data_IF_385523761221
#
_entry.id   IF_385523761221
#
_cell.length_a   1.000
_cell.length_b   1.000
_cell.length_c   1.000
_cell.angle_alpha   90.00
_cell.angle_beta   90.00
_cell.angle_gamma   90.00
#
_symmetry.space_group_name_H-M   'P 1'
#
loop_
_entity.id
_entity.type
_entity.pdbx_description
1 polymer ?
#
# COMPACT_ATOMS: atom_id res chain seq x y z
N UNK A 1 27.09 -4.24 34.68
CA UNK A 1 25.88 -5.43 34.97
C UNK A 1 25.51 -6.79 33.91
N UNK A 2 25.94 -7.71 34.66
CA UNK A 2 25.99 -8.83 33.96
C UNK A 2 24.90 -9.62 33.30
N UNK A 3 24.83 -10.36 32.29
CA UNK A 3 23.64 -11.20 31.69
C UNK A 3 22.61 -11.59 32.43
N UNK A 4 22.71 -12.34 33.88
CA UNK A 4 22.21 -13.15 34.79
C UNK A 4 21.45 -11.90 34.73
N UNK A 5 21.99 -11.10 35.65
CA UNK A 5 21.59 -10.15 36.79
C UNK A 5 20.48 -9.17 35.51
N UNK A 6 20.67 -9.53 34.35
CA UNK A 6 19.62 -8.38 33.41
C UNK A 6 18.50 -9.08 33.07
N UNK A 7 19.08 -10.47 32.96
CA UNK A 7 17.65 -11.59 32.93
C UNK A 7 16.64 -11.12 34.30
N UNK A 8 17.59 -11.60 35.56
CA UNK A 8 16.37 -11.68 36.60
C UNK A 8 15.60 -10.60 36.47
N UNK A 9 16.52 -9.20 36.23
CA UNK A 9 15.95 -7.83 36.33
C UNK A 9 14.41 -7.99 35.22
N UNK A 10 14.42 -8.23 34.08
CA UNK A 10 13.37 -8.12 33.15
C UNK A 10 12.43 -9.00 33.16
N UNK A 11 12.92 -10.03 34.23
CA UNK A 11 12.00 -11.26 34.35
C UNK A 11 11.06 -10.65 35.73
N UNK A 12 11.77 -9.56 36.43
CA UNK A 12 10.92 -9.21 37.58
C UNK A 12 9.95 -8.25 37.27
N UNK A 13 10.02 -7.38 35.88
CA UNK A 13 8.94 -6.16 35.61
C UNK A 13 7.61 -7.59 34.99
N UNK A 14 7.98 -8.42 34.01
CA UNK A 14 7.32 -9.23 33.62
C UNK A 14 6.45 -10.04 34.08
N UNK A 15 6.92 -10.61 35.66
CA UNK A 15 5.96 -11.34 35.89
C UNK A 15 5.05 -10.17 36.97
N UNK A 16 5.73 -8.70 37.32
CA UNK A 16 4.72 -8.14 38.11
C UNK A 16 3.89 -7.35 37.06
N UNK A 17 4.26 -7.37 35.27
CA UNK A 17 2.95 -6.89 34.52
C UNK A 17 1.59 -8.24 34.80
N UNK A 18 2.60 -9.71 34.63
CA UNK A 18 0.97 -10.58 34.60
C UNK A 18 0.17 -10.52 35.88
N UNK A 19 1.02 -10.12 37.00
CA UNK A 19 0.61 -10.08 38.22
C UNK A 19 -0.76 -8.71 38.09
N UNK A 20 -0.51 -7.52 37.49
CA UNK A 20 -0.91 -6.07 37.35
C UNK A 20 -2.37 -6.54 36.82
N UNK A 21 -2.04 -6.94 35.07
CA UNK A 21 -3.18 -7.78 34.56
C UNK A 21 -4.37 -8.78 35.35
N UNK A 22 -3.70 -9.86 35.85
CA UNK A 22 -4.29 -10.64 36.92
C UNK A 22 -4.98 -10.40 37.95
N UNK A 23 -5.04 -8.99 38.54
CA UNK A 23 -5.02 -8.05 39.20
C UNK A 23 -6.35 -7.07 38.54
N UNK A 24 -6.40 -7.52 37.25
CA UNK A 24 -7.38 -6.64 36.66
C UNK A 24 -6.97 -4.86 36.58
N UNK A 25 -5.70 -4.70 36.76
CA UNK A 25 -5.32 -3.23 37.26
C UNK A 25 -4.99 -3.18 36.04
N UNK A 26 -5.46 -1.61 34.95
CA UNK A 26 -4.88 -1.39 33.98
C UNK A 26 -3.36 -1.19 33.79
N UNK A 27 -2.90 -1.39 33.13
CA UNK A 27 -1.20 -1.56 33.03
C UNK A 27 -0.77 -0.41 32.51
N UNK A 28 -1.26 -0.10 31.77
CA UNK A 28 -1.25 1.66 30.82
C UNK A 28 -2.64 2.28 31.13
N UNK A 29 -2.31 4.18 31.29
CA UNK A 29 -3.10 4.73 31.20
C UNK A 29 -3.07 6.17 30.31
N UNK A 30 -3.84 6.62 29.88
CA UNK A 30 -4.02 8.15 28.86
C UNK A 30 -4.30 9.10 30.44
N UNK A 31 -3.07 9.74 30.43
CA UNK A 31 -3.33 11.39 31.05
C UNK A 31 -4.36 11.89 30.86
N UNK A 32 -4.56 12.95 31.46
CA UNK A 32 -5.51 14.07 31.25
C UNK A 32 -4.92 15.04 30.03
N UNK A 33 -4.02 15.08 29.82
CA UNK A 33 -3.38 15.50 28.38
C UNK A 33 -3.25 14.96 27.11
N UNK A 34 -3.72 13.33 26.94
CA UNK A 34 -4.08 12.05 26.24
C UNK A 34 -2.54 11.87 25.95
N UNK A 35 -1.47 12.54 26.98
CA UNK A 35 -0.20 10.99 26.98
C UNK A 35 -0.44 9.73 27.37
N UNK A 36 -0.14 8.67 26.74
CA UNK A 36 0.08 7.70 26.98
C UNK A 36 1.17 7.19 28.42
N UNK A 37 1.08 6.75 29.04
CA UNK A 37 2.44 6.17 30.45
C UNK A 37 2.16 4.75 30.14
N UNK A 38 2.93 3.61 30.32
CA UNK A 38 3.15 2.40 30.44
C UNK A 38 4.38 2.08 31.53
N UNK A 39 4.22 2.39 32.51
CA UNK A 39 5.13 2.51 33.83
C UNK A 39 5.96 1.05 33.68
N UNK A 40 5.52 0.19 33.48
CA UNK A 40 6.30 -1.21 33.57
C UNK A 40 6.98 -1.00 32.21
N UNK A 41 6.27 -0.74 31.30
CA UNK A 41 7.52 -0.57 29.66
C UNK A 41 8.54 0.52 29.79
N UNK A 42 8.26 1.96 31.13
CA UNK A 42 9.06 2.95 31.33
C UNK A 42 10.40 1.91 32.22
N UNK A 43 10.13 1.33 32.83
CA UNK A 43 10.70 0.68 34.38
C UNK A 43 12.03 -0.48 33.28
N UNK A 44 11.71 -1.02 31.64
CA UNK A 44 12.53 -1.56 30.98
C UNK A 44 13.26 -0.73 30.15
N UNK A 45 12.77 0.07 29.84
CA UNK A 45 13.70 1.48 29.12
C UNK A 45 14.71 1.43 29.90
N UNK A 46 14.32 2.21 31.15
CA UNK A 46 15.48 3.19 32.07
C UNK A 46 16.42 1.76 32.27
N UNK A 47 15.94 0.24 32.38
CA UNK A 47 16.76 -0.99 32.51
C UNK A 47 18.30 -0.90 30.94
N UNK A 48 16.95 -0.51 30.24
CA UNK A 48 17.86 -0.90 28.94
C UNK A 48 18.83 0.76 29.14
N UNK A 49 18.54 1.72 29.11
CA UNK A 49 19.15 3.05 29.18
C UNK A 49 20.56 2.84 30.11
N UNK A 50 20.52 2.11 31.16
CA UNK A 50 21.57 1.70 32.25
C UNK A 50 22.54 0.76 31.85
N UNK A 51 22.57 0.49 30.43
CA UNK A 51 23.33 -0.44 30.22
C UNK A 51 24.35 0.37 29.52
N UNK A 52 25.57 0.44 29.52
CA UNK A 52 26.36 1.19 28.44
C UNK A 52 26.41 1.67 27.42
N UNK A 53 26.53 2.43 26.50
CA UNK A 53 26.36 2.37 25.29
C UNK A 53 27.27 1.44 24.37
N UNK A 54 28.38 1.63 24.85
CA UNK A 54 29.62 0.65 24.38
C UNK A 54 29.40 -1.14 24.57
N UNK A 55 28.81 -1.35 25.25
CA UNK A 55 28.41 -2.94 25.91
C UNK A 55 26.61 -3.12 25.00
N UNK A 56 27.35 -3.41 23.62
CA UNK A 56 26.51 -3.69 22.65
C UNK A 56 25.80 -5.07 22.73
N UNK A 57 26.61 -6.18 23.35
CA UNK A 57 26.42 -7.92 23.58
C UNK A 57 25.29 -7.38 24.64
N UNK A 58 25.36 -6.96 25.73
CA UNK A 58 24.24 -7.08 26.66
C UNK A 58 23.05 -6.20 26.41
N UNK A 59 23.40 -4.88 25.43
CA UNK A 59 21.90 -4.16 24.78
C UNK A 59 21.22 -5.34 23.80
N UNK A 60 22.04 -6.08 23.16
CA UNK A 60 21.57 -6.90 22.43
C UNK A 60 20.66 -8.53 23.16
N UNK A 61 21.31 -8.83 24.11
CA UNK A 61 20.57 -10.04 24.96
C UNK A 61 19.06 -9.18 25.88
N UNK A 62 19.30 -7.68 26.17
CA UNK A 62 18.19 -7.62 26.59
C UNK A 62 17.01 -7.56 25.67
N UNK A 63 17.12 -7.10 24.25
CA UNK A 63 16.74 -7.07 23.22
C UNK A 63 16.04 -8.94 22.61
N UNK A 64 17.21 -9.69 22.53
CA UNK A 64 16.79 -11.06 22.80
C UNK A 64 15.70 -12.02 23.77
N UNK A 65 15.69 -11.59 24.93
CA UNK A 65 14.83 -11.61 26.34
C UNK A 65 13.78 -10.87 25.87
N UNK A 66 13.29 -9.94 25.52
CA UNK A 66 11.94 -9.62 25.06
C UNK A 66 11.43 -10.09 23.97
N UNK A 67 12.36 -10.30 22.98
CA UNK A 67 11.84 -11.36 22.09
C UNK A 67 11.68 -12.55 22.14
N UNK A 68 11.99 -13.42 23.29
CA UNK A 68 12.04 -14.67 23.45
C UNK A 68 10.53 -15.06 23.87
N UNK A 69 10.19 -16.42 24.28
CA UNK A 69 8.60 -17.08 24.07
C UNK A 69 8.29 -16.70 25.28
N UNK A 70 8.13 -15.49 25.59
CA UNK A 70 7.04 -15.30 27.32
C UNK A 70 5.53 -15.54 27.01
N UNK A 71 4.98 -15.28 28.21
CA UNK A 71 3.76 -15.39 28.40
C UNK A 71 2.74 -14.00 27.36
N UNK A 72 2.30 -14.68 26.73
CA UNK A 72 1.30 -13.53 25.66
C UNK A 72 0.80 -12.14 26.22
N UNK A 73 0.30 -12.30 27.36
CA UNK A 73 0.01 -11.41 28.52
C UNK A 73 1.14 -10.60 28.10
N UNK A 74 2.32 -11.04 28.19
CA UNK A 74 3.21 -9.54 28.20
C UNK A 74 3.86 -9.09 26.98
N UNK A 75 3.01 -9.55 25.80
CA UNK A 75 3.57 -9.06 24.87
C UNK A 75 2.84 -7.97 24.20
N UNK A 76 1.95 -7.05 24.94
CA UNK A 76 2.15 -5.17 25.06
C UNK A 76 3.29 -4.94 25.48
N UNK A 77 3.48 -4.95 26.88
CA UNK A 77 4.73 -4.62 27.14
C UNK A 77 5.94 -4.40 26.18
N UNK A 78 6.39 -5.90 26.08
CA UNK A 78 7.17 -6.24 25.30
C UNK A 78 7.10 -5.27 23.89
N UNK A 79 6.46 -4.98 23.08
CA UNK A 79 6.21 -4.67 22.05
C UNK A 79 6.45 -3.06 21.80
N UNK A 80 5.65 -2.87 23.26
CA UNK A 80 5.59 -1.29 23.37
C UNK A 80 7.39 -0.70 23.87
N UNK A 81 8.16 -1.84 24.51
CA UNK A 81 9.49 -1.26 25.24
C UNK A 81 10.02 -1.29 24.19
N UNK A 82 10.27 -2.30 23.10
CA UNK A 82 10.97 -2.62 22.28
C UNK A 82 10.84 -1.48 20.70
N UNK A 83 9.30 -1.37 20.90
CA UNK A 83 9.24 -0.29 20.08
C UNK A 83 9.55 1.19 20.21
N UNK A 84 9.57 1.70 21.80
CA UNK A 84 10.23 3.39 22.27
C UNK A 84 12.08 3.35 22.05
N UNK A 85 12.35 2.18 21.96
CA UNK A 85 13.86 1.53 21.66
C UNK A 85 14.40 1.30 20.79
N UNK A 86 13.43 1.78 19.68
CA UNK A 86 13.87 2.28 17.93
C UNK A 86 13.60 0.57 17.54
N UNK A 87 13.68 -0.84 18.07
CA UNK A 87 13.47 -1.72 17.29
C UNK A 87 12.09 -1.74 16.41
N UNK A 88 11.34 -1.40 15.74
CA UNK A 88 10.25 -1.13 14.88
C UNK A 88 10.40 -3.04 14.26
N UNK A 89 10.89 -3.10 13.37
CA UNK A 89 11.17 -4.10 12.66
C UNK A 89 10.78 -5.66 13.32
N UNK A 90 11.24 -5.50 14.75
CA UNK A 90 11.45 -6.53 15.61
C UNK A 90 10.51 -6.61 16.32
N UNK A 91 9.59 -5.55 16.53
CA UNK A 91 8.00 -5.46 16.90
C UNK A 91 7.38 -6.22 16.09
N UNK A 92 7.58 -5.75 14.58
CA UNK A 92 6.41 -6.34 13.38
C UNK A 92 6.90 -7.50 13.45
N UNK A 93 7.73 -8.48 13.62
CA UNK A 93 8.47 -9.93 13.31
C UNK A 93 7.51 -10.65 14.43
N UNK A 94 7.81 -10.06 15.99
CA UNK A 94 7.33 -10.19 16.47
C UNK A 94 5.99 -10.56 17.12
N UNK A 95 5.46 -9.23 17.00
CA UNK A 95 3.41 -9.65 16.41
C UNK A 95 3.19 -10.78 15.39
N UNK A 96 3.73 -10.32 14.60
CA UNK A 96 3.48 -11.04 13.22
C UNK A 96 3.73 -13.27 13.97
N UNK A 97 5.36 -13.09 14.33
CA UNK A 97 5.24 -15.02 15.25
C UNK A 97 4.33 -15.05 16.15
N UNK A 98 3.68 -14.22 16.86
CA UNK A 98 2.64 -14.45 18.16
C UNK A 98 1.45 -14.58 17.49
N UNK A 99 1.04 -13.91 16.65
CA UNK A 99 -0.48 -13.81 15.92
C UNK A 99 -0.83 -15.44 14.56
N UNK A 100 1.03 -15.90 14.49
CA UNK A 100 0.67 -17.01 13.68
C UNK A 100 0.48 -18.58 14.35
N UNK A 101 0.70 -18.11 15.86
CA UNK A 101 0.95 -19.15 16.98
C UNK A 101 -0.19 -19.46 17.85
N UNK A 102 -1.34 -18.39 18.08
CA UNK A 102 -2.30 -18.59 19.65
C UNK A 102 -3.44 -18.24 18.15
N UNK A 103 -4.69 -18.82 18.62
CA UNK A 103 -5.48 -18.82 17.74
C UNK A 103 -6.97 -18.78 18.10
N UNK A 104 -7.24 -18.22 19.71
CA UNK A 104 -8.81 -17.79 20.38
C UNK A 104 -8.52 -17.22 21.32
N UNK A 105 -8.11 -16.84 22.79
CA UNK A 105 -8.35 -16.14 23.42
C UNK A 105 -7.37 -15.04 24.11
N UNK A 106 -6.45 -14.53 22.75
CA UNK A 106 -5.51 -13.71 23.31
C UNK A 106 -5.22 -12.77 22.39
N UNK A 107 -6.16 -13.14 21.61
CA UNK A 107 -6.02 -11.73 20.19
C UNK A 107 -6.61 -10.44 20.76
N UNK A 108 -7.98 -10.52 21.63
CA UNK A 108 -8.25 -9.10 22.07
C UNK A 108 -7.14 -7.96 22.38
N UNK A 109 -5.94 -8.73 23.13
CA UNK A 109 -4.89 -7.91 23.60
C UNK A 109 -3.97 -7.15 22.71
N UNK A 110 -4.11 -8.37 21.67
CA UNK A 110 -3.25 -7.74 20.41
C UNK A 110 -3.75 -6.82 19.58
N UNK A 111 -5.20 -6.53 19.27
CA UNK A 111 -5.79 -5.71 18.56
C UNK A 111 -6.17 -4.62 19.66
N UNK A 112 -5.97 -4.60 20.81
CA UNK A 112 -6.28 -3.66 21.83
C UNK A 112 -4.83 -2.80 21.31
N UNK A 113 -3.51 -3.59 21.57
CA UNK A 113 -2.14 -2.97 21.21
C UNK A 113 -1.84 -2.42 20.41
N UNK A 114 -2.59 -3.06 18.74
CA UNK A 114 -2.49 -2.31 17.68
C UNK A 114 -3.37 -1.68 17.33
N UNK A 115 -4.96 -1.26 18.57
CA UNK A 115 -5.45 -0.07 17.63
C UNK A 115 -4.87 1.11 18.67
N UNK A 116 -4.50 0.52 19.71
CA UNK A 116 -3.24 1.61 20.50
C UNK A 116 -2.61 2.45 19.88
N UNK A 117 -1.51 1.85 19.13
CA UNK A 117 -0.22 2.23 18.36
C UNK A 117 -0.92 2.98 17.04
N UNK A 118 -2.35 2.82 16.59
CA UNK A 118 -2.57 3.27 15.59
C UNK A 118 -3.71 4.49 15.83
N UNK A 119 -4.24 4.67 17.09
CA UNK A 119 -5.30 6.14 17.05
C UNK A 119 -4.14 7.01 18.02
N UNK A 120 -3.18 6.88 18.45
CA UNK A 120 -2.22 8.35 18.92
C UNK A 120 -1.42 8.78 18.06
N UNK A 121 -1.50 8.43 16.47
CA UNK A 121 -0.54 8.67 15.52
C UNK A 121 0.99 8.89 16.37
N UNK A 122 1.34 7.98 17.13
CA UNK A 122 2.30 8.05 18.05
C UNK A 122 3.42 7.34 17.56
N UNK A 123 3.28 6.76 15.94
CA UNK A 123 4.19 5.82 14.88
C UNK A 123 4.18 6.37 14.28
N UNK A 124 4.97 7.22 13.85
CA UNK A 124 5.33 7.23 12.18
C UNK A 124 5.62 5.94 11.44
N UNK A 125 4.59 5.00 11.52
CA UNK A 125 4.77 3.98 10.44
C UNK A 125 4.98 4.51 9.40
N UNK A 126 6.01 4.04 8.01
CA UNK A 126 5.98 4.33 7.03
C UNK A 126 4.82 3.49 6.21
N UNK A 127 4.72 3.44 4.97
CA UNK A 127 3.63 3.01 3.99
C UNK A 127 3.75 1.69 4.42
N UNK A 128 4.99 1.03 3.74
CA UNK A 128 4.94 -0.31 3.65
C UNK A 128 4.71 -0.60 4.86
N UNK A 129 5.48 -0.34 6.17
CA UNK A 129 5.31 -0.67 7.76
C UNK A 129 3.82 -0.88 7.72
N UNK A 130 2.79 0.18 7.56
CA UNK A 130 1.46 -0.44 7.33
C UNK A 130 0.39 -1.30 6.96
N UNK A 131 1.49 -1.46 5.63
CA UNK A 131 0.87 -2.56 4.38
C UNK A 131 1.28 -3.89 5.16
N UNK A 132 2.34 -4.10 5.79
CA UNK A 132 2.81 -5.64 5.99
C UNK A 132 2.41 -5.75 7.22
N UNK A 133 1.88 -4.94 8.24
CA UNK A 133 1.03 -5.33 9.14
C UNK A 133 -0.51 -5.40 9.18
N UNK A 134 -0.93 -4.65 8.30
CA UNK A 134 -2.48 -5.33 7.69
C UNK A 134 -2.49 -6.94 7.22
N UNK A 135 -1.63 -6.53 6.24
CA UNK A 135 -1.50 -8.30 5.33
C UNK A 135 -1.08 -9.32 6.87
N UNK A 136 -0.65 -9.14 7.64
CA UNK A 136 0.02 -9.84 8.80
C UNK A 136 -2.06 -10.37 9.52
N UNK A 137 -2.41 -8.83 9.75
CA UNK A 137 -3.29 -9.30 10.73
C UNK A 137 -4.66 -10.13 9.93
N UNK A 138 -4.28 -9.63 8.42
CA UNK A 138 -5.54 -10.49 7.53
C UNK A 138 -5.85 -11.94 7.58
N UNK A 139 -4.17 -12.32 8.17
CA UNK A 139 -4.11 -13.85 7.97
C UNK A 139 -4.59 -14.81 9.65
N UNK A 140 -5.01 -13.32 10.72
CA UNK A 140 -5.34 -14.47 11.53
C UNK A 140 -6.98 -14.91 11.21
N UNK A 141 -6.70 -15.82 12.03
CA UNK A 141 -8.30 -16.80 11.94
C UNK A 141 -8.76 -16.32 13.20
N UNK A 142 -9.96 -15.54 13.22
CA UNK A 142 -10.86 -15.17 14.64
C UNK A 142 -12.30 -16.17 14.73
N UNK A 143 -11.79 -17.24 15.16
CA UNK A 143 -13.27 -18.18 15.49
C UNK A 143 -14.67 -17.17 15.35
N UNK A 144 -15.12 -18.12 13.96
CA UNK A 144 -16.84 -17.15 14.11
C UNK A 144 -17.83 -16.77 15.28
N UNK A 145 -17.18 -17.48 16.48
CA UNK A 145 -18.52 -17.21 17.61
C UNK A 145 -17.57 -15.75 18.56
N UNK A 146 -16.54 -15.12 18.07
CA UNK A 146 -15.69 -14.20 18.12
C UNK A 146 -16.20 -13.22 17.64
N UNK A 147 -17.92 -12.73 17.60
CA UNK A 147 -18.20 -11.75 16.76
C UNK A 147 -18.05 -10.21 16.88
N UNK A 148 -17.73 -9.61 18.39
CA UNK A 148 -16.98 -8.51 18.85
C UNK A 148 -15.38 -8.32 18.61
N UNK A 149 -14.61 -9.50 18.64
CA UNK A 149 -13.48 -9.40 18.25
C UNK A 149 -13.38 -9.38 16.65
N UNK A 150 -14.32 -10.15 15.46
CA UNK A 150 -14.47 -10.04 14.46
C UNK A 150 -14.50 -8.77 13.89
N UNK A 151 -15.37 -7.90 14.43
CA UNK A 151 -15.45 -6.19 14.19
C UNK A 151 -14.71 -5.73 14.54
N UNK A 152 -13.79 -6.14 15.81
CA UNK A 152 -12.87 -5.18 16.38
C UNK A 152 -11.49 -5.04 15.27
N UNK A 153 -11.02 -6.62 14.68
CA UNK A 153 -10.38 -6.46 14.16
C UNK A 153 -10.73 -5.86 12.45
N UNK A 154 -11.60 -5.91 12.28
CA UNK A 154 -12.06 -5.06 10.88
C UNK A 154 -11.90 -3.48 10.87
N UNK A 155 -12.32 -2.60 12.48
CA UNK A 155 -12.14 -1.53 12.77
C UNK A 155 -10.60 -1.19 12.43
N UNK A 156 -10.04 -2.04 13.31
CA UNK A 156 -8.37 -2.15 12.98
C UNK A 156 -7.58 -2.23 11.51
N UNK A 157 -8.01 -3.51 10.58
CA UNK A 157 -7.77 -2.90 9.45
C UNK A 157 -8.31 -1.84 8.68
N UNK A 158 -9.39 -1.58 9.15
CA UNK A 158 -9.66 -0.25 8.30
C UNK A 158 -9.23 0.99 8.42
N UNK A 159 -8.73 1.23 9.95
CA UNK A 159 -7.34 2.29 10.36
C UNK A 159 -6.74 2.28 9.53
N UNK A 160 -6.06 1.20 9.42
CA UNK A 160 -4.45 0.91 8.44
C UNK A 160 -4.81 1.00 7.34
N UNK A 161 -5.80 0.96 6.41
CA UNK A 161 -5.99 1.33 5.36
C UNK A 161 -6.31 3.05 5.27
N UNK A 162 -7.01 3.53 6.61
CA UNK A 162 -6.89 4.93 6.37
C UNK A 162 -5.71 5.56 6.08
N UNK A 163 -4.93 5.41 7.04
CA UNK A 163 -3.71 5.79 7.45
C UNK A 163 -2.45 5.16 6.05
N UNK A 164 -2.64 4.19 5.93
CA UNK A 164 -1.98 3.89 4.54
C UNK A 164 -2.33 4.82 3.22
N UNK A 165 -3.79 5.33 2.77
CA UNK A 165 -3.88 6.24 2.22
C UNK A 165 -3.37 7.87 2.60
N UNK A 166 -3.56 8.09 4.12
CA UNK A 166 -2.84 9.27 4.25
C UNK A 166 -1.51 9.21 4.01
N UNK A 167 -0.54 8.26 4.43
CA UNK A 167 0.74 8.34 4.26
C UNK A 167 0.81 8.15 2.83
N UNK A 168 0.85 7.17 1.93
CA UNK A 168 0.73 7.25 0.37
C UNK A 168 0.02 8.88 -0.01
N UNK A 169 -0.76 9.80 0.48
CA UNK A 169 -1.10 10.78 -0.06
C UNK A 169 0.12 11.91 0.45
N UNK A 170 0.59 12.05 1.89
CA UNK A 170 1.92 12.79 1.63
C UNK A 170 2.97 12.18 0.95
N UNK A 171 3.25 11.28 0.67
CA UNK A 171 4.37 10.87 -0.14
C UNK A 171 4.21 11.38 -1.50
N UNK A 172 3.19 11.24 -2.25
CA UNK A 172 2.06 11.84 -3.20
C UNK A 172 2.72 12.76 -3.48
N UNK A 173 2.46 13.61 -2.35
CA UNK A 173 2.93 15.25 -2.74
C UNK A 173 3.86 15.38 -2.31
N UNK A 174 4.71 14.92 -1.74
CA UNK A 174 6.20 15.46 -2.41
C UNK A 174 6.73 14.63 -3.81
N UNK A 175 6.16 13.97 -4.24
CA UNK A 175 6.35 13.78 -5.80
C UNK A 175 5.37 14.94 -6.16
N UNK A 176 6.20 15.42 -7.29
CA UNK A 176 5.38 16.34 -8.24
C UNK A 176 4.66 14.86 -9.17
N UNK A 177 3.49 15.14 -8.75
CA UNK A 177 2.51 14.61 -9.44
C UNK A 177 2.09 14.77 -10.62
N UNK A 178 1.96 16.29 -10.59
CA UNK A 178 2.16 16.84 -12.48
C UNK A 178 3.49 15.94 -12.99
N UNK A 179 3.25 14.83 -13.70
CA UNK A 179 3.93 14.20 -14.77
C UNK A 179 4.09 15.38 -16.12
N UNK A 180 4.46 16.22 -15.97
CA UNK A 180 3.87 17.11 -17.19
C UNK A 180 5.01 16.84 -18.05
N UNK A 181 6.31 16.49 -17.53
CA UNK A 181 7.54 15.74 -18.45
C UNK A 181 6.81 14.49 -19.24
N UNK A 182 5.79 13.59 -18.28
CA UNK A 182 5.97 12.17 -19.10
C UNK A 182 4.41 12.83 -20.33
N UNK A 183 3.74 13.46 -19.78
CA UNK A 183 3.00 14.08 -20.78
C UNK A 183 3.05 14.39 -22.17
N UNK A 184 4.49 15.54 -21.96
CA UNK A 184 5.61 16.15 -23.30
C UNK A 184 5.79 14.83 -23.72
N UNK A 185 6.68 14.05 -23.19
CA UNK A 185 7.40 12.83 -23.85
C UNK A 185 5.91 11.97 -24.70
N UNK A 186 5.28 11.86 -24.15
CA UNK A 186 3.83 10.81 -24.63
C UNK A 186 3.52 11.69 -26.03
N UNK A 187 3.67 13.23 -25.72
CA UNK A 187 2.89 13.98 -27.02
C UNK A 187 4.02 13.77 -27.99
N UNK A 188 5.50 13.93 -27.86
CA UNK A 188 6.41 13.55 -28.38
C UNK A 188 6.59 12.27 -29.03
N UNK A 189 6.21 11.32 -28.76
CA UNK A 189 6.29 10.03 -29.42
C UNK A 189 5.27 10.00 -30.18
N UNK A 190 4.19 10.41 -29.60
CA UNK A 190 2.91 10.10 -30.51
C UNK A 190 2.69 10.94 -32.45
N UNK A 191 3.98 12.02 -31.74
CA UNK A 191 4.16 13.11 -33.22
C UNK A 191 5.21 11.95 -34.11
N UNK A 192 6.24 11.74 -33.30
CA UNK A 192 7.86 10.80 -33.74
C UNK A 192 6.66 9.40 -34.87
N UNK A 193 6.14 8.81 -34.19
CA UNK A 193 5.45 7.98 -34.60
C UNK A 193 4.26 8.37 -35.38
N UNK A 194 3.65 9.62 -35.88
CA UNK A 194 2.79 9.36 -36.98
C UNK A 194 1.36 9.22 -36.78
N UNK A 195 1.24 9.22 -34.84
CA UNK A 195 -0.30 9.20 -34.46
C UNK A 195 -0.78 10.37 -35.10
N UNK A 196 -2.49 10.24 -34.69
CA UNK A 196 -3.39 11.53 -35.24
C UNK A 196 -3.20 12.33 -33.82
N UNK A 197 -3.24 13.54 -34.69
CA UNK A 197 -2.95 14.87 -33.78
C UNK A 197 -3.92 14.69 -33.04
N UNK A 198 -5.49 14.42 -32.91
CA UNK A 198 -6.43 14.31 -31.60
C UNK A 198 -6.16 14.06 -30.57
N UNK A 199 -5.26 12.97 -30.37
CA UNK A 199 -4.02 12.40 -29.20
C UNK A 199 -3.02 13.56 -28.67
N UNK A 200 -2.90 14.77 -29.28
CA UNK A 200 -2.16 15.95 -28.57
C UNK A 200 -2.90 16.74 -28.33
N UNK A 201 -4.06 16.99 -29.17
CA UNK A 201 -5.36 18.21 -28.68
C UNK A 201 -5.95 17.41 -27.34
N UNK A 202 -6.13 16.41 -27.32
CA UNK A 202 -7.21 16.01 -26.49
C UNK A 202 -5.84 16.09 -24.74
N UNK A 203 -5.13 15.68 -24.73
CA UNK A 203 -3.78 15.78 -23.36
C UNK A 203 -3.69 16.91 -23.17
N UNK A 204 -3.71 17.98 -24.25
CA UNK A 204 -3.95 19.54 -23.81
C UNK A 204 -4.92 19.81 -23.50
N UNK A 205 -6.38 19.72 -23.92
CA UNK A 205 -7.56 19.80 -23.42
C UNK A 205 -7.71 19.14 -21.96
N UNK A 206 -7.44 18.16 -21.19
CA UNK A 206 -7.54 18.13 -20.26
C UNK A 206 -6.89 18.63 -18.98
N UNK A 207 -5.14 18.91 -19.81
CA UNK A 207 -4.17 19.97 -18.22
C UNK A 207 -5.02 21.05 -18.65
N UNK A 208 -5.47 21.63 -19.63
CA UNK A 208 -6.41 23.14 -19.34
C UNK A 208 -7.55 23.14 -18.37
N UNK A 209 -8.28 21.76 -18.31
CA UNK A 209 -9.54 21.82 -17.76
C UNK A 209 -8.61 21.51 -15.91
N UNK A 210 -7.63 21.09 -16.28
CA UNK A 210 -7.43 20.20 -14.97
C UNK A 210 -6.89 21.44 -14.05
N UNK A 211 -6.49 22.63 -14.77
CA UNK A 211 -5.86 23.85 -14.14
C UNK A 211 -7.10 25.00 -13.85
N UNK A 212 -8.14 24.42 -14.26
CA UNK A 212 -9.30 25.32 -13.94
C UNK A 212 -9.81 25.68 -12.64
N UNK A 213 -10.28 26.36 -11.70
CA UNK A 213 -10.41 26.51 -10.12
C UNK A 213 -11.52 25.62 -9.79
N UNK A 214 -12.24 24.95 -10.51
CA UNK A 214 -13.48 24.11 -10.52
C UNK A 214 -13.29 22.46 -9.48
N UNK A 215 -13.80 22.62 -8.98
CA UNK A 215 -14.32 21.16 -7.61
C UNK A 215 -14.14 19.82 -8.68
N UNK A 216 -14.98 20.24 -9.49
CA UNK A 216 -15.53 18.91 -10.34
C UNK A 216 -15.08 18.55 -11.86
N UNK A 217 -15.30 17.61 -12.77
CA UNK A 217 -15.12 17.42 -13.79
C UNK A 217 -16.58 17.13 -14.40
N UNK A 218 -16.48 17.16 -15.64
CA UNK A 218 -17.50 17.36 -16.35
C UNK A 218 -17.66 15.82 -16.26
N UNK A 219 -19.17 14.87 -16.85
CA UNK A 219 -18.88 13.61 -17.04
C UNK A 219 -18.55 13.48 -18.73
N UNK A 220 -18.65 14.34 -19.47
CA UNK A 220 -18.29 14.28 -20.49
C UNK A 220 -16.87 14.15 -20.83
N UNK A 221 -16.09 14.86 -20.03
CA UNK A 221 -14.46 14.59 -20.23
C UNK A 221 -13.91 13.17 -19.99
N UNK A 222 -14.48 12.68 -18.81
CA UNK A 222 -14.38 11.38 -18.32
C UNK A 222 -14.68 10.28 -19.84
N UNK A 223 -15.58 10.22 -20.31
CA UNK A 223 -15.91 9.71 -21.26
C UNK A 223 -15.14 9.78 -22.65
N UNK A 224 -14.78 11.22 -22.51
CA UNK A 224 -13.41 11.11 -23.17
C UNK A 224 -12.16 10.71 -23.22
N UNK A 225 -11.93 10.95 -22.17
CA UNK A 225 -11.27 10.03 -21.70
C UNK A 225 -10.85 8.65 -22.07
N UNK A 226 -11.90 7.85 -21.04
CA UNK A 226 -12.59 6.38 -21.93
C UNK A 226 -11.89 6.02 -23.45
N UNK A 227 -12.60 7.00 -23.93
CA UNK A 227 -12.31 6.74 -24.82
C UNK A 227 -10.57 7.26 -26.01
N UNK A 228 -10.05 7.98 -25.16
CA UNK A 228 -8.84 8.46 -25.67
C UNK A 228 -8.12 7.05 -25.47
N UNK A 229 -8.13 6.53 -24.06
CA UNK A 229 -7.33 5.52 -23.85
C UNK A 229 -7.46 3.98 -24.70
N UNK A 230 -8.53 3.77 -24.96
CA UNK A 230 -8.88 2.74 -26.21
C UNK A 230 -8.33 2.97 -27.65
N UNK A 231 -8.83 4.22 -27.78
CA UNK A 231 -8.19 4.62 -29.80
C UNK A 231 -6.85 4.53 -29.53
N UNK A 232 -6.15 5.12 -28.16
CA UNK A 232 -4.76 4.35 -28.54
C UNK A 232 -4.31 3.71 -28.21
N UNK A 233 -4.81 2.76 -27.40
CA UNK A 233 -4.62 1.28 -27.25
C UNK A 233 -4.69 0.25 -29.02
N UNK A 234 -5.52 1.13 -29.62
CA UNK A 234 -6.12 0.21 -30.69
C UNK A 234 -5.47 0.70 -31.85
N UNK A 235 -4.95 1.62 -31.80
CA UNK A 235 -4.14 2.47 -32.72
C UNK A 235 -2.94 1.90 -32.85
N UNK A 236 -1.92 1.44 -31.22
CA UNK A 236 -0.72 1.16 -31.46
C UNK A 236 -1.09 -0.78 -31.66
N UNK A 237 -1.55 -1.01 -31.31
CA UNK A 237 -2.03 -2.28 -32.06
C UNK A 237 -2.23 -2.54 -33.20
N UNK A 238 -2.43 -1.43 -34.23
CA UNK A 238 -3.29 -1.64 -35.46
C UNK A 238 -1.56 -1.13 -36.19
N UNK A 239 -0.65 -0.35 -35.59
CA UNK A 239 0.46 0.11 -36.07
C UNK A 239 1.53 -0.97 -36.09
N UNK A 240 1.58 -1.90 -35.07
CA UNK A 240 2.27 -2.97 -34.95
C UNK A 240 2.48 -3.75 -35.79
N UNK A 241 0.83 -4.44 -36.11
CA UNK A 241 0.15 -5.30 -36.91
C UNK A 241 0.47 -4.72 -38.62
N UNK A 242 0.42 -3.45 -39.18
CA UNK A 242 1.10 -2.98 -39.96
C UNK A 242 2.23 -3.20 -40.36
N UNK A 243 3.34 -2.94 -39.41
CA UNK A 243 5.09 -3.05 -39.68
C UNK A 243 5.01 -4.66 -39.76
N UNK A 244 4.02 -5.36 -38.65
CA UNK A 244 4.59 -6.86 -38.92
C UNK A 244 4.22 -7.73 -40.18
N UNK A 245 2.87 -7.00 -40.74
CA UNK A 245 2.00 -7.27 -41.49
C UNK A 245 1.49 -8.87 -41.47
N UNK A 246 0.71 -9.07 -40.11
CA UNK A 246 -0.37 -9.64 -39.72
C UNK A 246 -1.37 -9.05 -39.48
N UNK A 247 -2.42 -10.13 -39.09
CA UNK A 247 -3.56 -10.07 -39.01
C UNK A 247 -3.73 -9.77 -37.23
N UNK A 248 -4.36 -8.68 -36.30
CA UNK A 248 -4.71 -8.92 -35.44
C UNK A 248 -5.69 -10.14 -34.72
N UNK A 249 -5.33 -10.71 -34.18
CA UNK A 249 -6.26 -12.51 -33.73
C UNK A 249 -7.74 -12.15 -33.13
N UNK A 250 -8.71 -13.04 -33.72
CA UNK A 250 -10.04 -12.50 -32.91
C UNK A 250 -9.63 -13.65 -31.35
N UNK A 251 -9.04 -13.57 -30.68
CA UNK A 251 -9.31 -14.39 -29.35
C UNK A 251 -10.23 -14.67 -28.58
N UNK A 252 -10.74 -15.53 -28.14
CA UNK A 252 -11.53 -15.86 -27.07
C UNK A 252 -11.28 -15.95 -25.68
N UNK A 253 -12.30 -15.80 -25.04
CA UNK A 253 -12.56 -16.24 -23.79
C UNK A 253 -12.39 -17.21 -23.01
N UNK A 254 -12.18 -17.96 -21.71
CA UNK A 254 -12.40 -18.90 -21.38
C UNK A 254 -14.14 -19.88 -21.44
N UNK A 255 -14.95 -19.17 -21.53
CA UNK A 255 -16.25 -19.43 -22.12
C UNK A 255 -15.95 -19.93 -23.52
N UNK A 256 -15.60 -19.58 -24.48
CA UNK A 256 -15.42 -19.60 -25.91
C UNK A 256 -15.86 -18.47 -26.67
N UNK A 257 -16.47 -17.44 -26.12
CA UNK A 257 -17.06 -15.78 -26.54
C UNK A 257 -16.07 -15.01 -26.93
N UNK A 258 -16.19 -14.22 -28.38
CA UNK A 258 -14.81 -13.27 -28.67
C UNK A 258 -14.60 -12.16 -27.75
N UNK A 259 -13.65 -12.31 -27.56
CA UNK A 259 -13.31 -10.81 -26.73
C UNK A 259 -13.58 -9.44 -26.97
N UNK A 260 -13.86 -8.58 -26.38
CA UNK A 260 -14.55 -7.20 -26.57
C UNK A 260 -13.30 -6.12 -27.19
N UNK A 261 -13.58 -5.37 -27.92
CA UNK A 261 -12.50 -4.91 -29.15
C UNK A 261 -11.37 -4.58 -27.96
N UNK A 262 -11.23 -3.54 -27.04
CA UNK A 262 -10.19 -3.54 -26.10
C UNK A 262 -9.36 -4.63 -25.43
N UNK A 263 -10.35 -5.48 -25.37
CA UNK A 263 -9.15 -7.28 -24.30
C UNK A 263 -8.81 -7.33 -25.66
N UNK A 264 -9.13 -7.46 -26.98
CA UNK A 264 -8.88 -8.18 -28.41
C UNK A 264 -7.49 -7.23 -28.22
N UNK A 265 -7.14 -6.01 -28.56
CA UNK A 265 -6.28 -5.41 -28.89
C UNK A 265 -5.02 -5.16 -27.51
N UNK A 266 -5.47 -5.28 -26.18
CA UNK A 266 -4.84 -5.38 -25.11
C UNK A 266 -3.81 -6.36 -25.11
N UNK A 267 -4.44 -7.64 -25.40
CA UNK A 267 -3.81 -9.28 -25.31
C UNK A 267 -2.63 -9.61 -26.92
N UNK A 268 -2.93 -8.80 -27.97
CA UNK A 268 -2.76 -8.32 -28.83
C UNK A 268 -0.66 -7.68 -28.67
N UNK A 269 -1.59 -6.47 -27.84
CA UNK A 269 0.14 -5.99 -26.96
C UNK A 269 0.64 -6.63 -25.90
N UNK A 270 0.13 -7.46 -25.32
CA UNK A 270 1.01 -8.34 -24.52
C UNK A 270 1.84 -9.03 -24.89
N UNK A 271 1.02 -9.90 -26.19
CA UNK A 271 2.59 -10.40 -26.84
C UNK A 271 3.40 -9.87 -27.93
N UNK A 272 3.16 -8.94 -28.23
CA UNK A 272 3.86 -8.08 -29.04
C UNK A 272 4.79 -7.45 -28.66
N UNK A 273 4.53 -6.67 -27.51
CA UNK A 273 5.87 -6.03 -26.90
C UNK A 273 6.21 -6.96 -25.34
N UNK A 274 5.72 -8.41 -25.51
CA UNK A 274 6.49 -8.83 -24.78
C UNK A 274 6.55 -8.07 -23.25
N UNK A 275 4.98 -8.10 -22.39
CA UNK A 275 4.72 -7.22 -21.10
C UNK A 275 4.86 -8.74 -20.49
N UNK A 276 5.19 -7.76 -19.15
CA UNK A 276 4.80 -8.79 -18.27
C UNK A 276 3.46 -8.88 -17.73
N UNK A 277 3.33 -10.20 -16.81
CA UNK A 277 2.53 -10.78 -16.20
C UNK A 277 1.65 -9.13 -15.16
N UNK A 278 2.79 -8.88 -14.57
CA UNK A 278 2.73 -7.55 -13.88
C UNK A 278 2.13 -6.36 -14.59
N UNK A 279 3.02 -6.08 -15.93
CA UNK A 279 1.98 -4.92 -16.86
C UNK A 279 0.50 -4.88 -17.22
N UNK A 280 0.43 -6.53 -17.42
CA UNK A 280 -0.82 -6.74 -18.07
C UNK A 280 -1.67 -6.73 -16.90
N UNK A 281 -1.58 -7.04 -15.90
CA UNK A 281 -2.39 -7.12 -14.65
C UNK A 281 -2.43 -5.63 -14.07
N UNK A 282 -1.81 -4.84 -14.07
CA UNK A 282 -1.90 -3.55 -14.11
C UNK A 282 -3.03 -2.35 -15.26
N UNK A 283 -2.41 -2.89 -16.55
CA UNK A 283 -3.26 -2.58 -16.98
C UNK A 283 -4.96 -3.15 -17.49
N UNK A 284 -4.83 -4.00 -16.87
CA UNK A 284 -6.24 -4.72 -16.88
C UNK A 284 -7.05 -4.25 -15.72
N UNK A 285 -6.44 -3.96 -14.29
CA UNK A 285 -6.89 -3.21 -13.27
C UNK A 285 -7.29 -1.89 -13.59
N UNK A 286 -6.90 -1.19 -14.26
CA UNK A 286 -6.20 -0.11 -14.81
C UNK A 286 -7.94 0.43 -15.54
N UNK A 287 -7.80 -0.30 -16.88
CA UNK A 287 -9.50 -0.54 -17.70
C UNK A 287 -10.52 -0.90 -16.77
N UNK A 288 -10.47 -1.84 -15.90
CA UNK A 288 -11.47 -2.68 -14.66
C UNK A 288 -11.79 -0.94 -14.12
N UNK A 289 -10.67 0.14 -13.52
CA UNK A 289 -11.21 1.03 -12.51
C UNK A 289 -11.71 2.21 -13.56
N UNK A 290 -11.14 2.16 -15.36
CA UNK A 290 -11.76 3.32 -15.95
C UNK A 290 -13.03 2.78 -16.10
N UNK A 291 -13.57 1.74 -16.40
CA UNK A 291 -15.12 1.23 -16.57
C UNK A 291 -16.01 1.11 -15.41
N UNK A 292 -15.50 0.62 -14.01
CA UNK A 292 -16.62 0.76 -13.39
C UNK A 292 -17.46 1.96 -13.49
N UNK A 293 -18.68 1.87 -14.11
CA UNK A 293 -19.76 3.00 -13.87
C UNK A 293 -20.79 2.84 -12.95
N UNK A 294 -20.81 3.67 -11.90
CA UNK A 294 -21.76 3.56 -10.71
C UNK A 294 -21.65 3.99 -9.40
N UNK A 295 -19.97 4.14 -9.42
CA UNK A 295 -19.66 4.75 -8.04
C UNK A 295 -19.37 6.58 -7.84
N UNK A 296 -20.92 7.15 -7.39
CA UNK A 296 -20.77 7.94 -7.07
C UNK A 296 -19.48 9.21 -7.25
N UNK A 297 -17.78 8.08 -7.04
CA UNK A 297 -16.90 8.88 -6.14
C UNK A 297 -16.03 9.09 -7.82
N UNK A 298 -16.42 8.66 -8.84
CA UNK A 298 -15.36 8.49 -9.95
C UNK A 298 -16.10 9.64 -11.09
N UNK A 299 -17.64 10.22 -10.71
CA UNK A 299 -18.02 11.26 -11.76
C UNK A 299 -18.05 12.54 -11.38
N UNK A 300 -17.04 12.97 -10.10
CA UNK A 300 -16.79 14.43 -9.89
C UNK A 300 -15.99 14.98 -9.13
N UNK A 301 -14.99 13.91 -8.98
CA UNK A 301 -13.62 14.36 -8.10
C UNK A 301 -12.20 14.39 -9.18
N UNK A 302 -12.32 15.86 -8.97
CA UNK A 302 -11.24 16.12 -10.00
C UNK A 302 -9.57 15.45 -9.54
N UNK A 303 -9.38 15.39 -8.24
CA UNK A 303 -8.03 14.81 -7.45
C UNK A 303 -7.94 13.10 -8.18
N UNK A 304 -9.36 12.63 -8.21
CA UNK A 304 -9.60 11.22 -8.62
C UNK A 304 -9.19 11.08 -10.06
N UNK A 305 -9.62 12.20 -10.82
CA UNK A 305 -9.38 12.61 -12.28
C UNK A 305 -7.78 12.70 -12.72
N UNK A 306 -7.47 13.77 -12.37
CA UNK A 306 -5.96 13.69 -12.24
C UNK A 306 -4.90 12.47 -11.77
N UNK A 307 -5.16 11.60 -10.54
CA UNK A 307 -4.26 10.51 -10.36
C UNK A 307 -5.31 9.51 -11.68
N UNK A 308 -5.86 9.12 -12.21
CA UNK A 308 -6.41 8.13 -13.44
C UNK A 308 -5.55 8.64 -14.45
N UNK A 309 -5.66 9.84 -15.26
CA UNK A 309 -5.12 10.87 -15.70
C UNK A 309 -3.75 10.10 -15.97
N UNK A 310 -3.06 10.55 -14.91
CA UNK A 310 -1.75 10.32 -14.67
C UNK A 310 -0.98 9.19 -14.86
N UNK A 311 -2.10 7.53 -14.00
CA UNK A 311 -1.84 6.46 -14.54
C UNK A 311 -1.81 6.17 -16.16
N UNK A 312 -3.09 6.63 -17.13
CA UNK A 312 -3.13 6.42 -18.38
C UNK A 312 -1.68 6.97 -18.88
N UNK A 313 -1.15 7.83 -18.86
CA UNK A 313 0.10 8.42 -19.38
C UNK A 313 1.14 7.88 -19.22
N UNK A 314 1.33 7.32 -17.56
CA UNK A 314 2.89 5.71 -17.59
C UNK A 314 2.39 4.88 -18.37
N UNK A 315 1.55 4.32 -18.61
CA UNK A 315 0.91 2.75 -19.37
C UNK A 315 0.93 3.18 -21.01
N UNK A 316 0.63 4.41 -21.44
CA UNK A 316 0.80 4.87 -22.28
C UNK A 316 2.67 5.32 -22.71
N UNK A 317 3.03 5.78 -21.99
CA UNK A 317 4.61 5.70 -21.80
C UNK A 317 5.12 4.43 -22.16
N UNK A 318 4.81 3.70 -21.52
CA UNK A 318 5.16 2.74 -21.21
C UNK A 318 5.15 1.77 -22.50
N UNK A 319 3.94 1.55 -23.30
CA UNK A 319 3.27 0.98 -24.66
C UNK A 319 4.59 1.29 -25.72
N UNK A 320 4.41 3.00 -25.77
CA UNK A 320 5.11 3.25 -26.84
C UNK A 320 6.33 3.43 -26.80
N UNK A 321 7.11 3.22 -25.75
CA UNK A 321 8.49 2.97 -25.47
C UNK A 321 8.62 1.60 -25.48
N UNK A 322 8.20 0.84 -25.02
CA UNK A 322 8.08 -0.87 -25.59
C UNK A 322 8.19 -1.13 -27.27
N UNK A 323 6.80 -0.64 -27.66
CA UNK A 323 6.89 -0.32 -29.22
C UNK A 323 8.03 0.44 -30.28
N UNK A 324 8.84 1.67 -29.54
CA UNK A 324 9.66 2.11 -29.99
C UNK A 324 11.31 1.19 -30.19
N UNK A 325 11.46 0.63 -28.74
CA UNK A 325 12.37 -0.44 -28.67
C UNK A 325 12.54 -1.42 -29.91
N UNK A 326 11.15 -1.96 -29.81
CA UNK A 326 11.03 -3.23 -30.86
C UNK A 326 10.54 -3.01 -32.28
N UNK A 327 9.86 -1.88 -32.76
CA UNK A 327 9.16 -1.46 -33.40
C UNK A 327 9.96 -0.17 -34.09
N UNK A 328 11.16 0.44 -33.92
CA UNK A 328 12.10 1.94 -34.43
C UNK A 328 11.37 2.01 -35.48
N UNK A 329 10.71 3.49 -35.79
CA UNK A 329 10.64 3.83 -37.23
C UNK A 329 11.73 4.12 -37.82
N UNK A 330 11.91 2.95 -39.08
CA UNK A 330 12.98 3.67 -40.37
C UNK A 330 13.23 4.98 -40.54
N UNK A 331 14.29 5.45 -40.59
CA UNK A 331 14.32 6.81 -41.28
C UNK A 331 14.36 6.89 -42.45
N UNK A 332 13.41 7.30 -43.36
CA UNK A 332 13.20 7.62 -44.86
C UNK A 332 14.41 8.66 -45.24
#
# INVERSE_FOLDING_TARGET
MNEEKLEKRVQIVLTKEISDINSRIFTFFLDSDSNFSYPNSEILQDLYHSIEETNVELRSSFVKLLLSRYDINTLPIRSWTLFNLGHKDKVLEHIQSSLYNNLSNESSNIFSFIDLILEENLISLSTDELFDLRLSLKKILVHEFFQDLNNFKEEVLQKLIDLSIIGLKGELRAVNIEINKDVKEVKRIIKYIDLDEKYNEFLTEIDEHLNTKSRSISAGLINDFRSFFSDLVQDIAKRISSVEGDNIPKYKDPEGKNLRDIARYRRYLKIKLELSDRDDDLITSFVGVLHKEGGHSFVSNKEYFRLSRNIAIEITLLLLSKMLKKYPKKEE
#
